data_IF_406467284227
#
_entry.id   IF_406467284227
#
_cell.length_a   1.000
_cell.length_b   1.000
_cell.length_c   1.000
_cell.angle_alpha   90.00
_cell.angle_beta   90.00
_cell.angle_gamma   90.00
#
_symmetry.space_group_name_H-M   'P 1'
#
loop_
_entity.id
_entity.type
_entity.pdbx_description
1 polymer ?
#
# COMPACT_ATOMS: atom_id res chain seq x y z
N UNK A 1 -7.86 10.50 23.81
CA UNK A 1 -6.61 10.72 23.12
C UNK A 1 -5.95 9.39 23.02
N UNK A 2 -6.54 8.02 21.84
CA UNK A 2 -5.72 6.90 22.39
C UNK A 2 -4.68 6.65 21.01
N UNK A 3 -3.49 6.83 22.16
CA UNK A 3 -2.14 6.02 21.41
C UNK A 3 -2.06 4.87 20.59
N UNK A 4 -2.41 5.19 19.31
CA UNK A 4 -2.60 3.74 18.12
C UNK A 4 -1.38 3.16 18.88
N UNK A 5 -1.04 2.40 19.95
CA UNK A 5 -0.23 1.29 19.56
C UNK A 5 -0.22 0.25 18.63
N UNK A 6 0.70 0.18 17.81
CA UNK A 6 0.54 -0.50 16.78
C UNK A 6 0.15 -1.92 17.05
N UNK A 7 -0.91 -2.00 16.68
CA UNK A 7 -1.91 -3.91 16.60
C UNK A 7 -1.64 -4.69 15.80
N UNK A 8 -1.09 -6.06 16.23
CA UNK A 8 -0.84 -6.85 15.30
C UNK A 8 -2.33 -7.97 14.90
N UNK A 9 -2.57 -6.78 14.77
CA UNK A 9 -4.73 -7.34 14.47
C UNK A 9 -5.04 -8.15 13.32
N UNK A 10 -5.25 -8.99 13.51
CA UNK A 10 -6.01 -10.15 12.57
C UNK A 10 -7.09 -9.71 12.85
N UNK A 11 -7.71 -8.48 12.22
CA UNK A 11 -9.36 -8.31 12.94
C UNK A 11 -10.42 -8.70 11.98
N UNK A 12 -10.63 -10.04 12.53
CA UNK A 12 -11.42 -10.86 12.00
C UNK A 12 -13.16 -10.22 12.26
N UNK A 13 -13.64 -9.20 11.62
CA UNK A 13 -15.07 -9.37 11.80
C UNK A 13 -16.01 -10.22 11.02
N UNK A 14 -16.24 -11.27 12.03
CA UNK A 14 -16.90 -12.53 11.53
C UNK A 14 -18.36 -12.44 12.03
N UNK A 15 -19.62 -12.01 10.83
CA UNK A 15 -20.61 -12.97 11.01
C UNK A 15 -20.87 -14.02 10.07
N UNK A 16 -21.63 -15.27 10.54
CA UNK A 16 -21.56 -16.37 9.63
C UNK A 16 -22.66 -15.70 7.94
N UNK A 17 -22.22 -16.11 7.23
CA UNK A 17 -22.59 -15.81 5.79
C UNK A 17 -22.54 -14.40 5.61
N UNK A 18 -21.64 -13.52 6.38
CA UNK A 18 -21.04 -12.13 5.92
C UNK A 18 -19.85 -12.19 5.09
N UNK A 19 -19.56 -11.18 4.31
CA UNK A 19 -18.51 -11.03 2.92
C UNK A 19 -17.30 -10.78 4.50
N UNK A 20 -16.29 -11.07 4.56
CA UNK A 20 -15.27 -11.10 6.08
C UNK A 20 -14.23 -10.21 4.70
N UNK A 21 -13.71 -9.16 5.38
CA UNK A 21 -12.70 -8.86 4.80
C UNK A 21 -11.84 -8.54 6.34
N UNK A 22 -9.98 -8.97 5.68
CA UNK A 22 -8.95 -9.30 7.23
C UNK A 22 -8.03 -7.97 6.52
N UNK A 23 -7.78 -7.27 7.40
CA UNK A 23 -6.72 -6.66 6.91
C UNK A 23 -4.87 -7.24 7.96
N UNK A 24 -4.38 -7.57 6.69
CA UNK A 24 -2.90 -8.26 7.53
C UNK A 24 -1.71 -7.38 6.92
N UNK A 25 -0.56 -7.22 7.77
CA UNK A 25 0.39 -7.17 7.19
C UNK A 25 1.25 -8.09 6.84
N UNK A 26 2.02 -7.47 5.55
CA UNK A 26 2.48 -8.33 4.52
C UNK A 26 3.35 -9.69 5.17
N UNK A 27 4.35 -9.79 6.32
CA UNK A 27 4.47 -10.47 7.34
C UNK A 27 3.62 -11.65 7.54
N UNK A 28 2.33 -10.91 8.19
CA UNK A 28 1.67 -11.95 8.09
C UNK A 28 0.41 -12.60 7.37
N UNK A 29 0.31 -11.80 6.14
CA UNK A 29 -0.25 -12.38 4.44
C UNK A 29 0.97 -13.64 4.38
N UNK A 30 2.69 -13.73 4.16
CA UNK A 30 3.70 -14.64 3.92
C UNK A 30 3.58 -15.87 4.91
N UNK A 31 3.07 -15.52 6.07
CA UNK A 31 2.64 -16.87 7.29
C UNK A 31 1.73 -17.80 6.32
N UNK A 32 0.13 -17.21 5.95
CA UNK A 32 -0.88 -17.48 5.77
C UNK A 32 -0.51 -18.28 4.64
N UNK A 33 0.34 -17.88 3.65
CA UNK A 33 0.88 -18.69 2.14
C UNK A 33 1.78 -19.97 2.75
N UNK A 34 2.51 -19.75 3.66
CA UNK A 34 3.37 -20.88 4.40
C UNK A 34 1.92 -22.40 5.00
N UNK A 35 0.72 -21.53 5.70
CA UNK A 35 0.27 -22.26 6.04
C UNK A 35 -0.47 -23.10 5.05
N UNK A 36 -1.29 -22.12 4.12
CA UNK A 36 -2.36 -22.49 3.15
C UNK A 36 -1.61 -21.91 1.33
N UNK A 37 -0.57 -23.06 0.71
CA UNK A 37 0.12 -22.46 -0.35
C UNK A 37 -1.36 -22.14 -0.91
N UNK A 38 -1.90 -22.59 -1.57
CA UNK A 38 -3.19 -21.72 -2.55
C UNK A 38 -4.10 -20.94 -2.19
N UNK A 39 -3.70 -20.42 -0.65
CA UNK A 39 -4.70 -18.81 -0.05
C UNK A 39 -6.33 -19.62 -0.48
N UNK A 40 -6.71 -20.89 -0.26
CA UNK A 40 -7.90 -21.37 -0.57
C UNK A 40 -9.02 -20.67 0.16
N UNK A 41 -8.81 -19.93 1.07
CA UNK A 41 -9.64 -19.32 2.09
C UNK A 41 -9.61 -17.56 1.50
N UNK A 42 -9.45 -17.26 0.46
CA UNK A 42 -9.28 -16.13 -0.24
C UNK A 42 -10.02 -16.13 -1.52
N UNK A 43 -10.52 -14.87 -2.36
CA UNK A 43 -11.11 -15.03 -3.50
C UNK A 43 -10.38 -13.91 -4.14
N UNK A 44 -10.43 -12.71 -3.40
CA UNK A 44 -9.96 -11.29 -3.64
C UNK A 44 -8.56 -11.17 -2.14
N UNK A 45 -7.30 -10.82 -3.12
CA UNK A 45 -6.45 -10.34 -2.42
C UNK A 45 -5.92 -8.33 -3.15
N UNK A 46 -5.90 -7.89 -1.60
CA UNK A 46 -6.01 -6.53 -2.19
C UNK A 46 -4.08 -5.84 -1.75
N UNK A 47 -3.24 -5.92 -2.31
CA UNK A 47 -2.03 -5.16 -2.04
C UNK A 47 -2.11 -3.69 -2.34
N UNK A 48 -1.75 -3.31 -1.06
CA UNK A 48 -2.03 -1.53 -0.70
C UNK A 48 -0.46 -1.21 -0.68
N UNK A 49 -0.23 -0.21 -1.30
CA UNK A 49 1.01 0.76 -1.16
C UNK A 49 2.44 0.09 -1.37
N UNK A 50 2.17 -1.10 -2.68
CA UNK A 50 3.17 -1.57 -2.83
C UNK A 50 4.63 -0.71 -3.74
N UNK A 51 4.29 0.60 -4.17
CA UNK A 51 4.85 1.64 -4.69
C UNK A 51 6.56 1.62 -2.60
N UNK A 52 6.07 1.07 -2.00
CA UNK A 52 7.48 1.47 -0.43
C UNK A 52 8.28 0.37 -0.70
N UNK A 53 8.67 -0.68 -1.89
CA UNK A 53 9.36 -1.75 -2.51
C UNK A 53 10.33 -2.46 -1.38
N UNK A 54 9.33 -2.94 -0.43
CA UNK A 54 9.81 -3.76 0.57
C UNK A 54 10.35 -4.87 0.30
N UNK A 55 10.88 -5.44 1.08
CA UNK A 55 11.41 -7.09 0.30
C UNK A 55 10.46 -8.09 0.59
N UNK A 56 9.32 -7.72 1.75
CA UNK A 56 8.48 -8.38 2.02
C UNK A 56 7.39 -8.37 0.93
N UNK A 57 7.32 -7.20 0.63
CA UNK A 57 6.21 -7.15 -0.47
C UNK A 57 6.70 -7.56 -2.09
N UNK A 58 8.29 -7.41 -2.44
CA UNK A 58 9.10 -7.89 -3.41
C UNK A 58 8.56 -9.78 -3.34
N UNK A 59 8.72 -10.35 -2.47
CA UNK A 59 8.55 -12.02 -1.90
C UNK A 59 7.22 -12.29 -2.02
N UNK A 60 6.29 -11.10 -1.63
CA UNK A 60 4.75 -11.54 -1.48
C UNK A 60 3.96 -11.27 -3.16
N UNK A 61 4.34 -10.56 -3.89
CA UNK A 61 3.92 -10.29 -5.23
C UNK A 61 4.53 -11.62 -5.89
N UNK A 62 6.06 -12.04 -6.07
CA UNK A 62 6.57 -13.36 -6.19
C UNK A 62 5.83 -14.43 -6.14
N UNK A 63 5.26 -14.70 -4.72
CA UNK A 63 4.36 -16.08 -4.26
C UNK A 63 2.91 -16.26 -4.37
N UNK A 64 2.35 -14.47 -4.68
CA UNK A 64 1.28 -14.47 -4.94
C UNK A 64 1.15 -14.44 -6.49
N UNK A 65 2.08 -14.16 -7.18
CA UNK A 65 2.18 -14.36 -8.93
C UNK A 65 2.22 -16.16 -9.27
N UNK A 66 2.83 -17.18 -8.30
CA UNK A 66 2.75 -18.68 -8.40
C UNK A 66 1.08 -19.41 -7.95
N UNK A 67 0.68 -18.42 -7.35
CA UNK A 67 -0.45 -19.00 -7.33
C UNK A 67 -1.57 -18.36 -8.24
N UNK A 68 -1.92 -17.61 -8.52
CA UNK A 68 -2.37 -17.33 -9.90
C UNK A 68 -2.31 -17.71 -10.44
N UNK A 69 -1.22 -18.82 -11.10
CA UNK A 69 -0.84 -19.13 -12.09
C UNK A 69 -1.67 -20.90 -11.91
N UNK A 70 -1.77 -21.05 -10.48
CA UNK A 70 -2.63 -22.54 -10.17
C UNK A 70 -3.97 -22.47 -9.80
N UNK A 71 -4.24 -20.74 -9.57
CA UNK A 71 -5.61 -20.39 -9.25
C UNK A 71 -6.06 -18.90 -10.53
N UNK A 72 -6.01 -19.26 -11.76
CA UNK A 72 -6.23 -18.48 -12.46
C UNK A 72 -7.61 -17.51 -12.83
N UNK A 73 -8.71 -18.78 -12.59
CA UNK A 73 -10.31 -18.06 -12.44
C UNK A 73 -10.82 -17.83 -10.91
N UNK A 74 -10.31 -18.33 -10.07
CA UNK A 74 -10.78 -18.09 -8.70
C UNK A 74 -10.39 -17.09 -7.78
N UNK A 75 -8.99 -17.21 -8.45
CA UNK A 75 -8.62 -15.49 -7.13
C UNK A 75 -8.07 -14.44 -8.09
N UNK A 76 -8.93 -13.65 -8.01
CA UNK A 76 -8.31 -11.89 -7.94
C UNK A 76 -7.07 -11.04 -7.14
N UNK A 77 -6.46 -10.40 -7.87
CA UNK A 77 -5.63 -9.71 -7.33
C UNK A 77 -5.77 -8.56 -7.75
N UNK A 78 -5.53 -7.26 -6.65
CA UNK A 78 -5.53 -5.56 -6.80
C UNK A 78 -4.33 -5.42 -6.04
N UNK A 79 -3.43 -4.70 -6.91
CA UNK A 79 -2.28 -4.03 -6.55
C UNK A 79 -2.81 -2.31 -6.30
N UNK A 80 -2.88 -1.74 -5.11
CA UNK A 80 -2.63 -0.30 -5.32
C UNK A 80 -0.94 0.00 -5.16
N UNK A 81 -1.35 1.22 -5.76
CA UNK A 81 0.13 2.55 -5.70
C UNK A 81 0.10 3.66 -6.00
N UNK A 82 0.59 4.65 -4.78
CA UNK A 82 0.72 6.16 -5.23
C UNK A 82 1.19 6.82 -6.26
N UNK A 83 2.28 5.49 -7.09
CA UNK A 83 3.44 5.86 -7.84
C UNK A 83 2.79 5.62 -9.43
N UNK A 84 3.23 6.47 -10.45
CA UNK A 84 3.12 6.12 -11.67
C UNK A 84 4.23 5.09 -12.47
N UNK A 85 4.77 4.19 -11.43
CA UNK A 85 5.83 3.09 -12.06
C UNK A 85 4.59 2.13 -12.44
N UNK A 86 2.84 1.84 -12.16
CA UNK A 86 2.55 1.00 -13.11
C UNK A 86 2.37 -0.41 -13.94
N UNK A 87 3.39 0.70 -15.35
CA UNK A 87 3.80 -0.23 -16.34
C UNK A 87 4.73 -1.33 -15.50
N UNK A 88 5.88 -1.11 -14.65
CA UNK A 88 6.70 -2.51 -14.33
C UNK A 88 5.48 -3.51 -13.93
N UNK A 89 4.45 -3.21 -13.18
CA UNK A 89 3.59 -4.51 -12.46
C UNK A 89 2.80 -5.14 -13.44
N UNK A 90 2.52 -4.01 -14.60
CA UNK A 90 1.53 -4.23 -15.83
C UNK A 90 2.55 -5.42 -16.80
N UNK A 91 3.44 -4.90 -16.96
CA UNK A 91 4.81 -5.89 -17.61
C UNK A 91 4.78 -7.37 -17.04
N UNK A 92 4.94 -6.99 -15.60
CA UNK A 92 5.30 -8.20 -15.04
C UNK A 92 4.07 -8.97 -14.72
N UNK A 93 3.10 -8.50 -14.71
CA UNK A 93 1.62 -9.72 -14.55
C UNK A 93 1.29 -9.66 -16.00
N UNK A 94 1.88 -9.22 -17.13
CA UNK A 94 1.21 -9.54 -18.07
C UNK A 94 2.26 -10.32 -19.04
N UNK A 95 3.20 -10.92 -18.33
CA UNK A 95 4.29 -12.13 -18.25
C UNK A 95 3.30 -13.80 -18.07
N UNK A 96 2.61 -13.36 -17.92
CA UNK A 96 1.97 -15.02 -17.21
C UNK A 96 1.34 -15.14 -18.35
N UNK A 97 1.06 -16.52 -18.30
CA UNK A 97 0.62 -17.61 -19.34
C UNK A 97 -0.31 -17.83 -18.71
N UNK A 98 -1.68 -17.15 -18.73
CA UNK A 98 -3.12 -18.12 -17.67
C UNK A 98 -2.99 -18.90 -19.52
N UNK A 99 -3.82 -20.10 -19.12
CA UNK A 99 -4.23 -20.76 -20.25
C UNK A 99 -5.85 -20.58 -21.07
N UNK A 100 -5.79 -19.91 -22.07
CA UNK A 100 -6.73 -19.49 -22.63
C UNK A 100 -7.94 -20.38 -22.60
N UNK A 101 -8.85 -20.01 -21.23
CA UNK A 101 -10.15 -20.17 -20.95
C UNK A 101 -11.15 -19.74 -22.47
N UNK A 102 -11.41 -20.70 -23.08
CA UNK A 102 -12.16 -20.76 -24.04
C UNK A 102 -13.69 -20.51 -24.14
N UNK A 103 -14.17 -19.07 -23.50
CA UNK A 103 -15.18 -18.12 -23.25
C UNK A 103 -16.42 -18.69 -23.93
N UNK A 104 -16.80 -19.60 -24.32
CA UNK A 104 -18.04 -19.23 -25.46
C UNK A 104 -18.96 -18.66 -26.02
N UNK A 105 -18.44 -17.37 -25.01
CA UNK A 105 -19.44 -16.13 -24.72
C UNK A 105 -18.86 -14.56 -24.90
N UNK A 106 -18.98 -14.17 -25.93
CA UNK A 106 -18.28 -12.65 -26.26
C UNK A 106 -17.19 -12.41 -26.00
N UNK A 107 -16.19 -12.78 -27.46
CA UNK A 107 -15.23 -11.25 -27.56
C UNK A 107 -14.55 -10.77 -26.99
N UNK A 108 -14.61 -10.45 -25.57
CA UNK A 108 -13.67 -10.00 -24.72
C UNK A 108 -12.37 -10.98 -24.42
N UNK A 109 -11.11 -10.34 -25.45
CA UNK A 109 -9.72 -11.13 -24.83
C UNK A 109 -9.49 -10.52 -23.63
N UNK A 110 -9.75 -11.08 -22.79
CA UNK A 110 -9.15 -10.82 -20.92
C UNK A 110 -7.90 -10.65 -21.14
N UNK A 111 -7.33 -9.31 -21.51
CA UNK A 111 -6.02 -8.84 -21.06
C UNK A 111 -6.16 -9.20 -19.37
N UNK A 112 -5.29 -10.41 -19.42
CA UNK A 112 -4.93 -10.46 -17.72
C UNK A 112 -4.59 -9.82 -16.89
N UNK A 113 -4.47 -8.60 -16.77
CA UNK A 113 -3.94 -7.35 -16.10
C UNK A 113 -5.11 -6.04 -16.92
N UNK A 114 -5.46 -5.44 -15.75
CA UNK A 114 -6.32 -4.20 -16.10
C UNK A 114 -5.65 -2.91 -15.40
N UNK A 115 -5.30 -1.81 -16.00
CA UNK A 115 -4.87 -0.66 -15.39
C UNK A 115 -5.90 -0.02 -14.92
N UNK A 116 -5.85 1.16 -13.82
CA UNK A 116 -6.94 1.97 -13.27
C UNK A 116 -6.33 2.89 -12.91
N UNK A 117 -5.81 4.35 -13.63
CA UNK A 117 -5.12 5.85 -12.81
C UNK A 117 -6.58 5.93 -12.28
N UNK A 118 -6.06 6.28 -10.93
CA UNK A 118 -7.13 7.60 -10.09
C UNK A 118 -6.50 8.77 -10.07
N UNK A 119 -6.83 9.95 -10.45
CA UNK A 119 -6.35 11.24 -10.19
C UNK A 119 -6.30 11.25 -9.16
N UNK A 120 -5.37 12.07 -8.43
CA UNK A 120 -5.97 12.75 -6.89
C UNK A 120 -6.03 14.29 -7.52
N UNK A 121 -7.13 14.65 -6.45
CA UNK A 121 -7.09 16.07 -5.86
C UNK A 121 -5.98 17.12 -5.42
N UNK A 122 -5.23 17.26 -6.23
CA UNK A 122 -4.25 18.51 -5.81
C UNK A 122 -4.48 20.00 -5.43
N UNK A 123 -4.23 20.58 -4.51
CA UNK A 123 -3.85 21.95 -4.12
C UNK A 123 -2.53 22.36 -4.37
N UNK A 124 -2.46 23.98 -5.27
CA UNK A 124 -1.05 24.68 -5.17
C UNK A 124 -0.19 24.15 -3.54
N UNK A 125 0.98 23.78 -3.57
CA UNK A 125 1.68 24.04 -2.35
C UNK A 125 2.95 25.08 -2.31
N UNK A 126 2.90 25.73 -1.84
CA UNK A 126 3.81 26.38 -1.18
C UNK A 126 5.19 25.79 -0.46
N UNK A 127 6.39 25.64 -1.25
CA UNK A 127 7.20 24.89 -0.42
C UNK A 127 8.60 26.06 -0.14
N UNK A 128 9.05 26.32 0.93
CA UNK A 128 10.04 27.17 1.66
C UNK A 128 11.46 26.14 2.05
N UNK A 129 12.50 26.43 1.87
CA UNK A 129 13.85 25.84 2.01
C UNK A 129 14.39 26.94 3.36
N UNK A 130 15.69 26.54 4.00
CA UNK A 130 16.43 27.04 4.56
C UNK A 130 16.94 27.78 3.51
N UNK A 131 17.94 29.09 4.27
CA UNK A 131 19.18 29.62 3.51
C UNK A 131 20.52 29.00 3.83
N UNK A 132 20.68 28.75 4.97
CA UNK A 132 21.91 28.04 5.69
C UNK A 132 21.65 26.78 6.00
N UNK A 133 22.70 25.44 6.51
CA UNK A 133 22.59 24.35 6.76
C UNK A 133 21.60 24.70 7.91
N UNK A 134 20.90 23.68 8.29
CA UNK A 134 20.48 23.62 10.09
C UNK A 134 21.23 22.54 10.77
N UNK A 135 22.00 22.98 11.76
CA UNK A 135 22.71 21.98 12.48
C UNK A 135 21.44 20.76 13.47
N UNK A 136 20.59 21.33 13.78
CA UNK A 136 19.77 20.49 14.63
C UNK A 136 18.02 20.59 13.76
N UNK A 137 17.73 20.04 13.16
CA UNK A 137 16.11 20.20 12.38
C UNK A 137 15.21 20.09 12.98
N UNK A 138 15.58 19.12 14.63
CA UNK A 138 14.64 19.35 15.47
C UNK A 138 14.11 20.46 16.45
N UNK A 139 15.20 21.29 16.63
CA UNK A 139 14.97 22.61 17.49
C UNK A 139 14.25 23.20 16.08
N UNK A 140 14.95 23.22 14.80
CA UNK A 140 14.20 24.54 13.14
C UNK A 140 12.87 24.00 13.38
N UNK A 141 12.39 22.57 13.18
CA UNK A 141 11.31 22.50 13.49
C UNK A 141 10.30 22.53 14.19
N UNK A 142 10.77 22.47 15.91
CA UNK A 142 10.16 22.93 16.74
C UNK A 142 9.71 24.75 16.38
N UNK A 143 10.84 25.67 16.54
CA UNK A 143 10.41 27.10 16.04
C UNK A 143 9.46 27.42 14.83
N UNK A 144 9.73 26.21 13.85
CA UNK A 144 8.84 26.42 12.52
C UNK A 144 7.02 26.08 13.12
N UNK A 145 6.93 25.42 14.11
CA UNK A 145 5.98 25.23 14.38
C UNK A 145 4.97 26.37 15.06
N UNK A 146 5.70 26.48 15.69
CA UNK A 146 5.43 27.95 17.01
C UNK A 146 5.30 29.41 15.88
N UNK A 147 6.55 29.44 15.02
CA UNK A 147 5.81 30.39 14.10
C UNK A 147 4.83 30.36 13.34
N UNK A 148 4.67 29.39 12.60
CA UNK A 148 3.49 28.60 12.06
C UNK A 148 2.07 29.35 12.77
N UNK A 149 2.11 28.32 13.94
CA UNK A 149 1.34 28.78 14.58
C UNK A 149 0.51 29.71 15.39
N UNK A 150 1.51 30.69 15.48
CA UNK A 150 1.15 32.02 15.82
C UNK A 150 1.16 33.00 15.11
N UNK A 151 1.40 32.42 13.79
CA UNK A 151 0.91 33.62 12.81
C UNK A 151 0.12 33.53 11.60
N UNK A 152 -0.13 32.20 11.37
CA UNK A 152 -1.42 31.76 10.57
C UNK A 152 -2.89 32.03 11.35
N UNK A 153 -3.78 31.98 10.35
CA UNK A 153 -4.76 31.93 10.72
C UNK A 153 -5.23 30.62 11.09
N UNK A 154 -6.53 30.30 12.38
CA UNK A 154 -6.61 29.44 12.58
C UNK A 154 -7.86 28.59 11.81
N UNK A 155 -7.85 27.39 11.47
CA UNK A 155 -8.38 26.10 10.60
C UNK A 155 -7.67 25.22 9.92
N UNK A 156 -6.31 25.18 10.46
CA UNK A 156 -5.48 24.22 9.67
C UNK A 156 -4.46 22.97 10.81
N UNK A 157 -4.08 22.25 9.88
CA UNK A 157 -3.10 21.55 10.81
C UNK A 157 -1.99 21.50 10.36
N UNK A 158 -0.74 20.90 11.63
CA UNK A 158 0.44 21.05 11.14
C UNK A 158 1.15 19.84 11.20
N UNK A 159 1.52 19.09 10.04
CA UNK A 159 2.28 17.87 9.78
C UNK A 159 4.06 17.85 10.17
N UNK A 160 4.89 17.18 11.03
CA UNK A 160 5.68 17.32 11.23
C UNK A 160 6.44 15.87 10.95
N UNK A 161 7.31 15.73 9.56
CA UNK A 161 8.44 14.60 9.98
C UNK A 161 9.33 14.57 10.34
N UNK A 162 9.49 13.58 11.56
CA UNK A 162 10.71 13.24 12.12
C UNK A 162 11.18 12.14 12.18
N UNK A 163 12.80 11.95 11.98
CA UNK A 163 13.06 10.80 12.07
C UNK A 163 12.71 9.69 13.13
N UNK A 164 13.02 8.55 13.39
CA UNK A 164 12.08 7.75 14.75
C UNK A 164 12.90 7.92 15.85
N UNK A 165 12.25 7.32 17.08
CA UNK A 165 12.36 7.67 18.53
C UNK A 165 13.15 8.05 19.14
N UNK A 166 14.82 8.04 18.59
CA UNK A 166 15.89 8.50 19.07
C UNK A 166 16.84 9.65 18.67
N UNK A 167 16.07 10.40 17.43
CA UNK A 167 16.83 11.37 16.95
C UNK A 167 16.89 12.49 17.76
N UNK A 168 18.11 12.20 18.52
CA UNK A 168 18.45 13.61 19.68
C UNK A 168 19.57 14.37 18.17
N UNK A 169 19.32 15.81 18.22
CA UNK A 169 20.53 16.64 17.70
C UNK A 169 21.56 16.84 18.87
N UNK A 170 22.87 16.19 18.38
CA UNK A 170 24.04 16.14 19.10
C UNK A 170 24.18 17.84 19.48
#
# INVERSE_FOLDING_TARGET
MDMFSQCFLKKECWTPNSTVISYLTEGMMIQELLRDPLLTRFRVIMLDEVHERSLQTDILLGLIKKVLRKRPIDLRVIISSATLEAEKFIEYFSKMKIPEVETENQGLKLTPVSHLNVEGRQYPVSIFYSLDPVPCYLFAAKETVFRIHETKPLGGDILVFVTGKHSGCK
#
